data_IF_845002412211
#
_entry.id   IF_845002412211
#
_cell.length_a   1.000
_cell.length_b   1.000
_cell.length_c   1.000
_cell.angle_alpha   90.00
_cell.angle_beta   90.00
_cell.angle_gamma   90.00
#
_symmetry.space_group_name_H-M   'P 1'
#
loop_
_entity.id
_entity.type
_entity.pdbx_description
1 polymer ?
#
# COMPACT_ATOMS: atom_id res chain seq x y z
N UNK A 1 -7.73 -16.66 -5.62
CA UNK A 1 -6.16 -16.79 -6.09
C UNK A 1 -6.39 -15.51 -6.42
N UNK A 2 -6.14 -14.62 -5.64
CA UNK A 2 -6.21 -13.04 -6.05
C UNK A 2 -5.10 -12.33 -5.40
N UNK A 3 -4.47 -13.18 -3.90
CA UNK A 3 -4.00 -12.50 -3.36
C UNK A 3 -2.49 -11.88 -3.34
N UNK A 4 -1.85 -12.85 -3.98
CA UNK A 4 -0.30 -12.87 -3.66
C UNK A 4 0.52 -12.22 -4.48
N UNK A 5 -0.06 -10.70 -5.09
CA UNK A 5 0.76 -9.61 -6.03
C UNK A 5 1.31 -8.82 -5.36
N UNK A 6 1.55 -8.40 -4.05
CA UNK A 6 1.52 -7.14 -3.54
C UNK A 6 2.84 -7.23 -2.75
N UNK A 7 3.44 -8.00 -2.38
CA UNK A 7 4.56 -7.94 -1.20
C UNK A 7 6.35 -8.13 -1.34
N UNK A 8 5.99 -8.06 -2.40
CA UNK A 8 7.76 -8.41 -3.05
C UNK A 8 8.39 -6.79 -2.56
N UNK A 9 8.28 -6.31 -2.67
CA UNK A 9 9.08 -5.35 -1.92
C UNK A 9 9.44 -5.46 -0.09
N UNK A 10 8.05 -5.60 0.42
CA UNK A 10 8.46 -6.23 1.94
C UNK A 10 8.84 -7.36 1.95
N UNK A 11 9.01 -8.30 1.17
CA UNK A 11 9.77 -9.82 1.65
C UNK A 11 10.68 -9.52 0.89
N UNK A 12 11.40 -9.18 0.20
CA UNK A 12 12.43 -8.97 -0.66
C UNK A 12 13.70 -8.23 0.85
N UNK A 13 13.06 -7.38 1.22
CA UNK A 13 13.69 -5.79 2.12
C UNK A 13 13.63 -6.98 3.63
N UNK A 14 12.38 -7.77 4.05
CA UNK A 14 12.52 -9.02 4.84
C UNK A 14 14.07 -9.95 5.18
N UNK A 15 13.65 -10.16 4.04
CA UNK A 15 14.98 -11.09 3.03
C UNK A 15 16.27 -10.61 4.03
N UNK A 16 16.30 -9.37 3.53
CA UNK A 16 18.02 -8.91 3.67
C UNK A 16 18.27 -8.82 4.99
N UNK A 17 17.59 -9.11 6.23
CA UNK A 17 17.33 -8.91 7.32
C UNK A 17 16.74 -7.73 8.46
N UNK A 18 16.18 -6.97 7.46
CA UNK A 18 15.32 -5.51 8.07
C UNK A 18 13.80 -5.34 8.39
N UNK A 19 12.95 -6.36 9.04
CA UNK A 19 12.00 -6.73 8.78
C UNK A 19 10.95 -5.64 9.23
N UNK A 20 11.52 -4.40 10.06
CA UNK A 20 11.27 -3.32 10.39
C UNK A 20 10.94 -2.47 9.51
N UNK A 21 11.82 -2.36 8.29
CA UNK A 21 12.10 -1.18 7.13
C UNK A 21 11.27 -1.57 6.19
N UNK A 22 10.82 -3.44 5.99
CA UNK A 22 10.00 -3.45 5.04
C UNK A 22 8.53 -3.04 4.35
N UNK A 23 7.69 -2.59 5.84
CA UNK A 23 7.04 -1.80 5.60
C UNK A 23 6.91 -0.86 5.04
N UNK A 24 7.50 0.07 6.01
CA UNK A 24 7.38 1.79 5.20
C UNK A 24 8.14 1.54 3.93
N UNK A 25 8.94 0.93 3.42
CA UNK A 25 9.57 0.90 2.18
C UNK A 25 8.58 0.02 0.70
N UNK A 26 7.70 -1.08 1.94
CA UNK A 26 6.47 -0.92 0.71
C UNK A 26 5.88 0.03 0.87
N UNK A 27 5.00 0.75 2.16
CA UNK A 27 4.43 1.44 1.49
C UNK A 27 4.92 2.62 0.48
N UNK A 28 6.28 3.02 0.49
CA UNK A 28 6.77 4.34 -0.47
C UNK A 28 6.67 3.27 -1.45
N UNK A 29 6.64 2.33 -1.80
CA UNK A 29 6.78 1.81 -3.08
C UNK A 29 5.09 1.57 -3.61
N UNK A 30 4.34 1.31 -3.00
CA UNK A 30 3.04 1.83 -3.10
C UNK A 30 2.34 3.01 -3.71
N UNK A 31 3.16 4.38 -2.40
CA UNK A 31 2.78 5.68 -2.98
C UNK A 31 3.54 5.54 -4.64
N UNK A 32 4.36 5.33 -5.04
CA UNK A 32 5.31 5.74 -5.89
C UNK A 32 4.14 5.31 -7.52
N UNK A 33 3.46 4.09 -6.99
CA UNK A 33 2.85 3.11 -8.45
C UNK A 33 1.51 4.14 -8.00
N UNK A 34 0.82 4.59 -6.92
CA UNK A 34 -0.15 5.67 -7.14
C UNK A 34 -0.24 6.68 -7.78
N UNK A 35 1.02 7.20 -7.26
CA UNK A 35 1.69 8.87 -8.22
C UNK A 35 1.42 8.27 -9.98
N UNK A 36 2.43 7.20 -10.17
CA UNK A 36 1.94 6.79 -11.78
C UNK A 36 0.66 6.45 -12.02
N UNK A 37 0.18 6.07 -11.20
CA UNK A 37 -2.05 5.84 -11.82
C UNK A 37 -2.16 7.44 -11.62
N UNK A 38 -1.70 7.92 -10.91
CA UNK A 38 -2.54 9.48 -10.72
C UNK A 38 -1.67 10.28 -12.14
N UNK A 39 -0.81 10.12 -12.38
CA UNK A 39 -0.26 10.77 -13.12
C UNK A 39 -0.43 10.74 -14.59
N UNK A 40 -1.14 9.05 -14.78
CA UNK A 40 -1.60 8.73 -16.13
C UNK A 40 -3.08 9.61 -16.42
N UNK A 41 -3.72 9.62 -15.37
CA UNK A 41 -5.39 10.01 -14.92
C UNK A 41 -5.33 11.23 -15.37
N UNK A 42 -4.27 12.04 -14.45
CA UNK A 42 -5.03 13.46 -14.17
C UNK A 42 -3.92 14.55 -15.29
N UNK A 43 -2.75 14.24 -15.92
CA UNK A 43 -2.05 14.36 -17.20
C UNK A 43 -2.17 14.57 -18.63
N UNK A 44 -2.33 13.10 -18.59
CA UNK A 44 -2.31 11.91 -19.55
C UNK A 44 -4.06 12.22 -20.06
N UNK A 45 -4.79 12.39 -19.12
CA UNK A 45 -6.43 12.33 -19.36
C UNK A 45 -7.35 10.90 -19.75
N UNK A 46 -6.39 9.78 -19.23
CA UNK A 46 -6.38 8.27 -18.98
C UNK A 46 -7.93 8.16 -18.51
N UNK A 47 -8.94 7.59 -18.86
CA UNK A 47 -9.82 6.63 -17.84
C UNK A 47 -9.10 5.94 -16.61
N UNK A 48 -9.54 6.54 -15.57
CA UNK A 48 -9.43 5.84 -14.28
C UNK A 48 -9.02 4.14 -14.20
N UNK A 49 -10.06 3.67 -14.82
CA UNK A 49 -10.09 2.21 -14.54
C UNK A 49 -8.67 1.73 -15.83
N UNK A 50 -8.73 2.27 -17.10
CA UNK A 50 -7.35 2.00 -18.04
C UNK A 50 -6.38 2.42 -17.58
N UNK A 51 -5.82 3.53 -16.72
CA UNK A 51 -4.92 3.85 -16.05
C UNK A 51 -4.33 2.72 -14.94
N UNK A 52 -5.52 2.58 -14.06
CA UNK A 52 -5.06 1.46 -13.07
C UNK A 52 -4.89 0.12 -13.82
N UNK A 53 -5.53 -0.97 -14.53
CA UNK A 53 -4.92 -1.80 -15.64
C UNK A 53 -3.34 -1.35 -16.13
N UNK A 54 -3.55 -0.54 -16.58
CA UNK A 54 -1.70 -0.23 -17.37
C UNK A 54 -0.98 -0.48 -15.92
N UNK A 55 -1.31 0.21 -14.64
CA UNK A 55 -0.06 0.46 -14.03
C UNK A 55 -0.20 -0.92 -12.78
N UNK A 56 -1.58 -1.35 -13.24
CA UNK A 56 -1.33 -2.68 -12.45
C UNK A 56 -0.28 -4.23 -13.12
N UNK A 57 -0.27 -4.41 -14.35
CA UNK A 57 0.30 -4.72 -15.54
C UNK A 57 1.86 -4.25 -15.21
N UNK A 58 1.88 -2.84 -15.03
CA UNK A 58 3.73 -2.50 -15.00
C UNK A 58 4.56 -3.25 -13.52
N UNK A 59 3.31 -2.60 -12.67
CA UNK A 59 3.96 -2.97 -11.11
C UNK A 59 4.31 -4.66 -11.31
N UNK A 60 3.23 -5.50 -11.89
CA UNK A 60 3.38 -7.00 -12.12
C UNK A 60 4.90 -7.16 -13.01
N UNK A 61 5.41 -6.38 -14.01
CA UNK A 61 6.30 -6.94 -14.76
C UNK A 61 7.45 -6.64 -13.45
N UNK A 62 7.52 -5.27 -12.93
CA UNK A 62 8.51 -5.27 -11.98
C UNK A 62 8.81 -6.21 -11.25
N UNK A 63 7.88 -6.43 -10.39
CA UNK A 63 7.86 -7.09 -9.37
C UNK A 63 8.37 -8.81 -10.13
N UNK A 64 8.26 -9.27 -10.82
CA UNK A 64 8.50 -10.31 -11.85
C UNK A 64 10.54 -10.26 -12.09
N UNK A 65 10.65 -9.30 -12.08
CA UNK A 65 12.00 -8.54 -12.36
C UNK A 65 12.87 -8.71 -11.14
N UNK A 66 11.68 -7.81 -9.83
CA UNK A 66 12.39 -7.95 -8.75
C UNK A 66 12.64 -9.26 -8.18
N UNK A 67 12.09 -10.31 -8.42
CA UNK A 67 11.95 -11.71 -7.52
C UNK A 67 12.94 -12.42 -8.82
N UNK A 68 13.69 -12.03 -9.10
CA UNK A 68 14.68 -12.95 -10.44
C UNK A 68 13.81 -14.06 -11.33
N UNK A 69 12.68 -13.58 -11.92
CA UNK A 69 11.68 -14.38 -12.71
C UNK A 69 11.04 -15.53 -11.78
N UNK A 70 11.48 -15.54 -10.72
CA UNK A 70 10.61 -16.60 -9.36
C UNK A 70 9.28 -16.23 -9.51
N UNK A 71 8.51 -17.43 -9.18
CA UNK A 71 6.89 -17.12 -8.91
C UNK A 71 6.83 -17.21 -7.47
N UNK A 72 7.52 -17.38 -6.79
CA UNK A 72 7.94 -17.94 -5.05
C UNK A 72 9.42 -17.57 -4.81
N UNK A 73 9.15 -16.45 -3.71
CA UNK A 73 10.56 -16.45 -3.42
C UNK A 73 10.10 -16.78 -1.75
N UNK A 74 10.60 -18.29 -0.85
CA UNK A 74 10.89 -18.58 -0.13
C UNK A 74 11.40 -18.15 1.05
N UNK A 75 10.81 -17.23 1.98
CA UNK A 75 10.75 -16.89 2.89
C UNK A 75 11.79 -17.97 4.56
N UNK A 76 11.86 -19.21 4.08
CA UNK A 76 11.52 -20.26 4.98
C UNK A 76 12.73 -20.09 6.04
N UNK A 77 13.87 -19.05 6.33
CA UNK A 77 14.90 -18.80 7.01
C UNK A 77 14.86 -17.19 7.47
N UNK A 78 13.98 -16.82 7.31
CA UNK A 78 14.41 -15.21 7.39
C UNK A 78 13.32 -14.55 8.65
N UNK A 79 13.82 -13.47 9.75
CA UNK A 79 13.04 -13.32 10.76
C UNK A 79 12.38 -12.32 9.80
N UNK A 80 10.68 -12.68 10.47
CA UNK A 80 9.44 -11.75 10.14
C UNK A 80 9.21 -11.17 11.33
N UNK A 81 8.52 -10.04 11.31
CA UNK A 81 8.23 -9.03 12.39
C UNK A 81 7.24 -9.88 13.54
N UNK A 82 6.45 -10.94 12.46
CA UNK A 82 6.24 -11.96 13.14
C UNK A 82 6.65 -12.90 14.42
N UNK A 83 7.77 -13.67 13.98
CA UNK A 83 8.60 -13.89 14.58
C UNK A 83 9.78 -13.70 15.69
N UNK A 84 10.10 -12.25 15.99
CA UNK A 84 10.45 -11.28 16.49
C UNK A 84 9.51 -11.10 17.71
N UNK A 85 8.09 -11.03 17.47
CA UNK A 85 7.65 -10.70 18.42
C UNK A 85 6.98 -12.55 19.12
N UNK A 86 7.34 -13.22 18.76
CA UNK A 86 7.16 -14.65 18.99
C UNK A 86 8.03 -14.83 20.48
N UNK A 87 8.76 -14.60 20.25
CA UNK A 87 10.32 -14.48 21.35
C UNK A 87 9.78 -13.59 22.80
N UNK A 88 8.99 -12.69 22.07
CA UNK A 88 8.71 -11.79 23.25
C UNK A 88 7.70 -12.45 24.27
N UNK A 89 7.09 -13.98 23.86
CA UNK A 89 6.67 -14.74 24.96
C UNK A 89 4.83 -13.86 25.45
N UNK A 90 4.63 -12.78 24.66
CA UNK A 90 3.18 -12.07 24.88
C UNK A 90 2.18 -12.71 23.55
N UNK A 91 1.89 -14.28 24.26
CA UNK A 91 0.66 -14.11 23.63
C UNK A 91 0.09 -15.50 22.63
N UNK A 92 1.05 -16.50 22.81
CA UNK A 92 0.60 -17.70 22.41
C UNK A 92 -0.11 -17.86 20.97
N UNK A 93 -0.70 -18.68 20.85
CA UNK A 93 -1.30 -18.66 19.13
C UNK A 93 -2.39 -17.63 18.29
N UNK A 94 -2.13 -16.90 19.33
CA UNK A 94 -2.80 -15.45 18.72
C UNK A 94 -2.34 -13.77 18.47
N UNK A 95 -0.78 -13.96 18.84
CA UNK A 95 -0.14 -13.19 18.85
C UNK A 95 -0.06 -11.87 17.26
N UNK A 96 0.06 -13.57 16.45
CA UNK A 96 -0.65 -12.80 14.94
C UNK A 96 -1.49 -12.11 14.42
N UNK A 97 -2.56 -12.48 14.62
CA UNK A 97 -4.29 -11.89 15.10
C UNK A 97 -3.95 -10.44 15.74
N UNK A 98 -3.26 -10.20 16.95
CA UNK A 98 -2.87 -9.04 17.72
C UNK A 98 -2.12 -8.03 16.99
N UNK A 99 -1.05 -8.19 16.71
CA UNK A 99 -0.31 -7.80 16.04
C UNK A 99 -0.97 -7.06 14.51
N UNK A 100 -1.45 -7.81 13.82
CA UNK A 100 -2.61 -7.73 12.50
C UNK A 100 -3.48 -6.58 12.89
N UNK A 101 -4.05 -7.13 13.80
CA UNK A 101 -5.43 -5.96 14.63
C UNK A 101 -4.78 -4.84 14.97
N UNK A 102 -3.92 -4.64 15.66
CA UNK A 102 -2.76 -3.45 16.18
C UNK A 102 -2.66 -2.43 15.10
N UNK A 103 -2.34 -2.74 13.77
CA UNK A 103 -1.79 -2.53 12.57
C UNK A 103 -2.72 -1.60 12.02
N UNK A 104 -3.91 -2.82 11.77
CA UNK A 104 -5.13 -2.22 11.13
C UNK A 104 -5.81 -1.15 12.16
N UNK A 105 -5.92 -1.29 13.11
CA UNK A 105 -6.89 -0.15 13.61
C UNK A 105 -5.90 1.01 13.84
N UNK A 106 -4.90 0.97 14.00
CA UNK A 106 -3.76 2.03 14.07
C UNK A 106 -3.91 3.08 12.64
N UNK A 107 -3.86 2.01 11.38
CA UNK A 107 -3.56 2.25 9.72
C UNK A 107 -5.24 3.00 9.93
N UNK A 108 -6.39 2.70 10.27
CA UNK A 108 -7.40 3.51 10.63
C UNK A 108 -7.98 4.19 11.05
N UNK A 109 -7.41 4.46 12.43
CA UNK A 109 -7.05 6.14 12.93
C UNK A 109 -6.51 7.03 12.73
N UNK A 110 -5.80 6.41 11.87
CA UNK A 110 -4.55 7.61 11.23
C UNK A 110 -5.51 8.10 9.72
N UNK A 111 -5.76 7.10 9.10
CA UNK A 111 -7.11 7.51 7.80
C UNK A 111 -7.99 8.30 8.95
N UNK A 112 -8.60 7.94 9.64
CA UNK A 112 -10.07 8.82 10.27
C UNK A 112 -9.45 10.23 10.10
N UNK A 113 -8.18 10.41 11.15
CA UNK A 113 -7.85 11.83 11.26
C UNK A 113 -7.15 12.49 9.95
N UNK A 114 -6.59 11.79 9.29
CA UNK A 114 -6.37 12.08 7.89
C UNK A 114 -7.42 12.83 7.31
N UNK A 115 -8.39 12.06 7.25
CA UNK A 115 -9.52 12.49 6.16
C UNK A 115 -10.37 13.67 7.23
N UNK A 116 -10.24 13.72 8.39
CA UNK A 116 -10.87 15.21 9.11
C UNK A 116 -10.14 16.55 8.65
N UNK A 117 -8.93 15.86 7.91
CA UNK A 117 -8.41 17.49 7.17
C UNK A 117 -8.65 18.26 6.69
N UNK A 118 -8.10 19.76 6.31
CA UNK A 118 -8.88 20.28 4.76
C UNK A 118 -8.58 19.58 3.87
N UNK A 119 -7.35 18.73 3.61
CA UNK A 119 -6.50 17.67 2.39
C UNK A 119 -7.85 17.11 2.17
N UNK A 120 -8.25 15.76 3.60
CA UNK A 120 -9.40 14.62 3.49
C UNK A 120 -10.62 15.11 3.11
N UNK A 121 -11.07 16.72 3.03
CA UNK A 121 -12.50 17.08 3.04
C UNK A 121 -12.23 17.20 1.33
N UNK A 122 -11.59 18.07 0.99
CA UNK A 122 -11.51 18.11 -0.31
C UNK A 122 -10.87 16.90 -1.28
N UNK A 123 -10.62 16.19 -0.87
CA UNK A 123 -10.65 14.53 -1.70
C UNK A 123 -11.42 14.14 -1.67
N UNK A 124 -12.92 14.11 -0.19
CA UNK A 124 -14.03 13.35 -0.22
C UNK A 124 -14.87 14.77 -1.20
N UNK A 125 -14.67 15.69 -1.43
CA UNK A 125 -15.56 16.72 -2.10
C UNK A 125 -14.75 16.62 -3.50
N UNK A 126 -13.95 16.04 -3.95
CA UNK A 126 -13.45 15.84 -5.32
C UNK A 126 -14.21 14.70 -6.00
N UNK A 127 -14.47 13.45 -5.06
CA UNK A 127 -15.04 12.46 -4.71
C UNK A 127 -16.76 12.57 -6.10
N UNK A 128 -17.02 13.39 -4.82
CA UNK A 128 -18.47 13.78 -5.18
C UNK A 128 -18.98 14.73 -6.04
N UNK A 129 -17.85 15.48 -6.65
CA UNK A 129 -18.45 16.57 -7.94
C UNK A 129 -17.36 17.15 -7.77
N UNK A 130 -16.60 16.80 -9.03
CA UNK A 130 -14.88 17.42 -9.58
C UNK A 130 -15.08 19.02 -9.84
N UNK A 131 -16.50 19.37 -10.53
CA UNK A 131 -16.66 20.94 -11.19
C UNK A 131 -16.91 21.90 -9.82
N UNK A 132 -17.70 21.14 -9.07
CA UNK A 132 -18.19 22.07 -7.89
C UNK A 132 -16.57 22.39 -7.04
N UNK A 133 -16.00 21.40 -6.86
CA UNK A 133 -14.76 21.78 -6.77
C UNK A 133 -13.75 22.50 -7.24
N UNK A 134 -13.84 22.70 -8.75
CA UNK A 134 -13.02 23.45 -9.84
C UNK A 134 -13.26 24.85 -9.19
N UNK A 135 -14.58 25.14 -8.96
CA UNK A 135 -15.10 26.50 -8.92
C UNK A 135 -14.84 27.15 -7.69
N UNK A 136 -14.60 25.99 -6.54
CA UNK A 136 -14.38 26.52 -5.58
C UNK A 136 -12.99 26.68 -5.60
N UNK A 137 -11.70 26.95 -6.29
CA UNK A 137 -10.78 26.93 -6.18
C UNK A 137 -9.52 25.95 -6.14
N UNK A 138 -10.03 24.69 -5.75
CA UNK A 138 -9.46 23.42 -5.31
C UNK A 138 -9.07 22.85 -6.57
N UNK A 139 -7.46 22.61 -6.69
CA UNK A 139 -6.86 21.95 -8.07
C UNK A 139 -6.98 20.43 -7.86
N UNK A 140 -8.20 19.83 -8.32
CA UNK A 140 -8.66 17.94 -8.12
C UNK A 140 -7.42 17.39 -8.94
N UNK A 141 -6.67 17.59 -9.76
CA UNK A 141 -5.75 16.97 -9.86
C UNK A 141 -4.59 16.80 -9.12
N UNK A 142 -4.64 17.81 -7.74
CA UNK A 142 -3.71 17.65 -6.91
C UNK A 142 -4.34 16.18 -5.85
N UNK A 143 -5.91 17.08 -5.43
CA UNK A 143 -6.68 16.01 -4.74
C UNK A 143 -6.59 14.64 -5.40
N UNK A 144 -6.57 13.85 -6.64
CA UNK A 144 -6.88 12.95 -6.81
C UNK A 144 -5.87 12.07 -6.57
N UNK A 145 -4.34 12.82 -6.57
CA UNK A 145 -2.91 12.21 -6.90
C UNK A 145 -3.26 12.28 -5.19
N UNK A 146 -3.11 12.98 -4.57
CA UNK A 146 -2.77 12.55 -2.67
C UNK A 146 -3.87 11.24 -2.65
N UNK A 147 -4.62 11.42 -2.80
CA UNK A 147 -5.79 10.18 -2.47
C UNK A 147 -5.07 8.94 -3.10
N UNK A 148 -5.22 8.84 -4.59
CA UNK A 148 -4.41 7.49 -5.27
C UNK A 148 -3.10 6.96 -4.33
N UNK A 149 -2.26 8.01 -4.26
CA UNK A 149 -1.38 7.74 -3.33
C UNK A 149 -1.24 6.69 -1.98
N UNK A 150 -2.50 7.73 -1.28
CA UNK A 150 -2.71 7.35 0.09
C UNK A 150 -3.34 6.11 -0.08
N UNK A 151 -4.10 6.02 -0.90
CA UNK A 151 -5.27 4.37 -0.82
C UNK A 151 -3.93 3.51 -1.33
N UNK A 152 -3.28 3.81 -1.95
CA UNK A 152 -2.27 2.23 -3.12
C UNK A 152 -1.13 2.17 -1.98
N UNK A 153 -0.89 3.04 -0.71
CA UNK A 153 0.33 2.98 -0.08
C UNK A 153 -0.09 2.08 0.96
N UNK A 154 -1.83 2.46 1.38
CA UNK A 154 -2.76 1.60 2.66
C UNK A 154 -2.97 0.01 2.23
N UNK A 155 -3.52 0.07 0.43
CA UNK A 155 -3.05 -1.69 -0.19
C UNK A 155 -1.91 -2.23 -0.21
N UNK A 156 -0.78 -1.14 -0.47
CA UNK A 156 0.55 -1.82 -0.06
C UNK A 156 1.20 -2.50 1.26
N UNK A 157 0.53 -1.72 2.13
CA UNK A 157 0.49 -1.90 3.75
C UNK A 157 -0.38 -3.45 4.22
N UNK A 158 -1.13 -3.88 3.82
CA UNK A 158 -2.24 -4.80 3.49
C UNK A 158 -1.67 -6.04 2.87
N UNK A 159 -0.73 -5.77 1.87
CA UNK A 159 -0.24 -6.80 1.10
C UNK A 159 0.82 -7.01 1.64
N UNK A 160 1.95 -6.19 2.52
CA UNK A 160 3.52 -6.45 3.17
C UNK A 160 2.96 -7.41 4.47
N UNK A 161 1.97 -6.40 5.08
CA UNK A 161 1.19 -7.63 6.36
C UNK A 161 1.38 -9.07 6.17
N UNK A 162 0.05 -9.09 4.96
CA UNK A 162 -0.53 -10.55 4.28
C UNK A 162 0.85 -11.27 4.20
N UNK A 163 2.01 -10.81 2.92
CA UNK A 163 3.44 -11.41 2.70
C UNK A 163 4.04 -12.14 4.05
N UNK A 164 4.05 -11.49 4.98
CA UNK A 164 4.81 -11.73 5.88
C UNK A 164 4.23 -13.02 6.76
N UNK A 165 3.02 -12.73 6.97
CA UNK A 165 2.32 -13.64 7.44
C UNK A 165 1.97 -14.84 6.96
N UNK A 166 2.24 -15.15 5.47
CA UNK A 166 1.88 -16.46 4.75
C UNK A 166 3.36 -17.39 4.61
N UNK A 167 4.24 -16.95 5.26
CA UNK A 167 5.76 -17.50 5.70
C UNK A 167 5.58 -18.44 6.39
#
# INVERSE_FOLDING_TARGET
MISSRQPTVSVTLAAAGHPFLAIPAAMLAGMCAGFVTAFLQTRLGVPSILAGIVTNMGLYTINLMVMGWSANVSLLRVDTIFSLFEDTGLGGQWHEALLAGFVTILAGALLVLFLGTRLGLSIRATGDNIDMVRASSINPTFTITVGLCISNALTALSGAMVGQYQN
#
